data_IF_021314068161
#
_entry.id   IF_021314068161
#
_cell.length_a   1.000
_cell.length_b   1.000
_cell.length_c   1.000
_cell.angle_alpha   90.00
_cell.angle_beta   90.00
_cell.angle_gamma   90.00
#
_symmetry.space_group_name_H-M   'P 1'
#
loop_
_entity.id
_entity.type
_entity.pdbx_description
1 polymer ?
#
# COMPACT_ATOMS: atom_id res chain seq x y z
N UNK A 1 4.20 1.26 10.11
CA UNK A 1 3.92 0.81 8.56
C UNK A 1 2.67 -0.47 8.70
N UNK A 2 3.39 -1.76 9.13
CA UNK A 2 2.33 -2.65 9.09
C UNK A 2 1.19 -3.00 9.64
N UNK A 3 0.91 -1.95 10.82
CA UNK A 3 -0.51 -1.82 11.62
C UNK A 3 -1.59 -1.26 10.40
N UNK A 4 -1.34 -0.74 9.20
CA UNK A 4 -2.00 -0.01 8.08
C UNK A 4 -2.21 -0.92 6.77
N UNK A 5 -1.67 -2.72 6.72
CA UNK A 5 -1.20 -3.18 6.48
C UNK A 5 -2.86 -3.92 5.83
N UNK A 6 -3.38 -3.88 4.37
CA UNK A 6 -4.72 -4.19 4.26
C UNK A 6 -4.35 -5.61 3.33
N UNK A 7 -5.08 -6.96 3.06
CA UNK A 7 -4.79 -8.03 2.59
C UNK A 7 -6.22 -8.18 1.71
N UNK A 8 -5.85 -8.00 0.57
CA UNK A 8 -7.02 -8.76 -0.72
C UNK A 8 -6.49 -9.87 -1.52
N UNK A 9 -7.05 -11.44 -1.16
CA UNK A 9 -6.69 -12.35 -1.50
C UNK A 9 -4.83 -12.38 -1.14
N UNK A 10 -4.36 -12.32 -2.18
CA UNK A 10 -2.71 -12.70 -2.10
C UNK A 10 -2.47 -10.80 -2.68
N UNK A 11 -2.57 -9.97 -2.43
CA UNK A 11 -2.41 -8.70 -2.59
C UNK A 11 -2.34 -7.59 -1.18
N UNK A 12 -0.78 -7.83 -0.81
CA UNK A 12 -0.76 -6.64 0.26
C UNK A 12 -0.72 -5.29 -0.10
N UNK A 13 -1.74 -4.57 0.83
CA UNK A 13 -1.38 -2.99 0.24
C UNK A 13 -1.56 -2.36 1.67
N UNK A 14 0.20 -1.46 1.51
CA UNK A 14 0.44 -0.66 3.10
C UNK A 14 0.50 0.74 2.85
N UNK A 15 -0.21 1.67 3.74
CA UNK A 15 -0.33 2.87 3.72
C UNK A 15 0.59 3.29 4.48
N UNK A 16 1.34 4.14 4.49
CA UNK A 16 2.62 5.13 5.41
C UNK A 16 1.87 6.77 5.42
N UNK A 17 1.54 7.29 6.63
CA UNK A 17 1.15 8.43 6.22
C UNK A 17 1.21 9.14 5.73
N UNK A 18 2.94 9.42 6.26
CA UNK A 18 4.05 10.16 6.03
C UNK A 18 5.19 10.02 5.79
N UNK A 19 6.14 9.66 4.94
CA UNK A 19 7.82 8.72 4.55
C UNK A 19 8.06 10.00 4.79
N UNK A 20 9.20 9.32 5.95
CA UNK A 20 10.41 9.79 6.38
C UNK A 20 11.53 10.45 4.84
N UNK A 21 11.42 9.01 4.91
CA UNK A 21 12.80 8.69 3.54
C UNK A 21 12.24 8.19 2.73
N UNK A 22 12.42 8.37 1.61
CA UNK A 22 12.15 7.53 0.30
C UNK A 22 12.13 6.39 0.32
N UNK A 23 13.27 5.63 0.57
CA UNK A 23 13.70 4.42 0.77
C UNK A 23 12.60 3.67 1.44
N UNK A 24 12.29 3.96 2.72
CA UNK A 24 11.50 3.51 3.49
C UNK A 24 10.07 2.90 3.05
N UNK A 25 9.48 2.82 1.77
CA UNK A 25 8.26 2.30 0.87
C UNK A 25 8.78 1.05 0.52
N UNK A 26 10.51 1.07 -0.16
CA UNK A 26 10.83 -0.16 -0.55
C UNK A 26 11.25 -1.37 0.15
N UNK A 27 11.44 -0.68 1.54
CA UNK A 27 12.36 -1.96 2.62
C UNK A 27 10.60 -2.60 3.09
N UNK A 28 9.74 -1.58 3.27
CA UNK A 28 8.40 -2.23 3.49
C UNK A 28 7.47 -3.09 1.94
N UNK A 29 7.66 -2.91 1.27
CA UNK A 29 7.56 -3.56 -0.01
C UNK A 29 7.92 -4.97 0.15
N UNK A 30 9.29 -4.51 0.43
CA UNK A 30 10.70 -5.87 0.21
C UNK A 30 9.95 -7.18 1.70
N UNK A 31 9.83 -6.54 2.40
CA UNK A 31 8.95 -7.04 4.01
C UNK A 31 7.69 -7.71 3.33
N UNK A 32 6.66 -7.15 2.82
CA UNK A 32 5.40 -7.73 2.45
C UNK A 32 5.30 -8.67 2.02
N UNK A 33 6.19 -8.97 0.76
CA UNK A 33 6.60 -9.66 -0.17
C UNK A 33 6.95 -11.38 0.09
N UNK A 34 7.70 -10.94 0.96
CA UNK A 34 8.26 -12.11 1.60
C UNK A 34 7.12 -12.94 2.56
N UNK A 35 6.05 -12.79 2.60
CA UNK A 35 4.79 -13.17 3.38
C UNK A 35 4.21 -14.39 2.52
N UNK A 36 4.24 -15.33 3.41
CA UNK A 36 3.46 -16.29 2.51
C UNK A 36 1.88 -16.39 2.11
N UNK A 37 1.76 -16.55 0.82
CA UNK A 37 0.31 -16.70 0.12
C UNK A 37 0.47 -14.89 -0.55
N UNK A 38 1.67 -14.07 -0.25
CA UNK A 38 1.19 -12.75 -1.25
C UNK A 38 1.69 -13.10 -2.06
N UNK A 39 1.80 -12.81 -3.40
CA UNK A 39 1.93 -12.31 -4.85
C UNK A 39 1.86 -11.11 -5.38
N UNK A 40 1.75 -9.71 -4.43
CA UNK A 40 1.28 -8.24 -4.97
C UNK A 40 1.31 -7.28 -3.79
N UNK A 41 2.19 -6.40 -3.61
CA UNK A 41 2.42 -5.65 -2.66
C UNK A 41 2.53 -4.36 -3.31
N UNK A 42 1.95 -3.32 -2.62
CA UNK A 42 2.17 -1.61 -2.83
C UNK A 42 1.96 -1.32 -1.55
N UNK A 43 3.32 -0.44 -0.89
CA UNK A 43 3.90 0.52 -0.11
C UNK A 43 3.54 1.78 -1.17
N UNK A 44 3.03 2.49 -0.08
CA UNK A 44 2.59 3.88 -0.65
C UNK A 44 2.31 5.02 0.69
N UNK A 45 3.22 6.31 0.17
CA UNK A 45 2.85 6.99 1.33
C UNK A 45 2.78 8.52 0.77
N UNK A 46 2.98 10.20 1.82
CA UNK A 46 3.05 10.99 1.17
C UNK A 46 4.63 11.63 1.94
N UNK A 47 5.35 11.99 0.85
CA UNK A 47 6.64 12.80 0.95
C UNK A 47 6.98 13.65 0.40
N UNK A 48 7.47 15.59 0.53
CA UNK A 48 7.44 16.32 -0.17
C UNK A 48 6.09 16.76 -1.03
N UNK A 49 5.48 16.98 -0.74
CA UNK A 49 4.12 17.16 -1.69
C UNK A 49 3.68 16.57 -2.56
N UNK A 50 4.49 15.30 -2.54
CA UNK A 50 4.47 14.06 -3.49
C UNK A 50 3.39 12.67 -2.99
N UNK A 51 2.65 11.82 -3.61
CA UNK A 51 3.02 10.49 -3.63
C UNK A 51 3.96 9.69 -4.33
N UNK A 52 4.45 8.64 -3.02
CA UNK A 52 5.53 7.78 -3.81
C UNK A 52 4.43 6.58 -3.44
N UNK A 53 4.77 5.39 -4.14
CA UNK A 53 4.99 3.90 -3.76
C UNK A 53 6.35 3.36 -4.94
N UNK A 54 5.61 2.16 -3.85
CA UNK A 54 6.65 1.26 -4.41
C UNK A 54 5.57 -0.58 -4.66
N UNK A 55 6.06 -1.26 -5.59
CA UNK A 55 5.35 -2.00 -5.86
C UNK A 55 6.13 -4.01 -5.43
N UNK A 56 6.02 -4.60 -5.19
CA UNK A 56 6.87 -5.91 -5.45
C UNK A 56 5.89 -6.80 -6.08
N UNK A 57 6.51 -7.90 -6.90
CA UNK A 57 5.69 -9.41 -6.97
C UNK A 57 6.23 -9.92 -6.88
N UNK A 58 5.86 -11.80 -6.99
CA UNK A 58 6.41 -12.85 -7.17
C UNK A 58 6.11 -13.28 -8.63
N UNK A 59 5.31 -12.44 -9.26
CA UNK A 59 4.78 -13.03 -10.48
C UNK A 59 5.42 -12.62 -11.76
N UNK A 60 6.51 -13.02 -11.75
CA UNK A 60 7.48 -12.41 -13.27
C UNK A 60 7.13 -12.37 -14.64
N UNK A 61 5.72 -13.35 -14.80
CA UNK A 61 4.69 -13.14 -16.15
C UNK A 61 4.25 -11.56 -16.13
N UNK A 62 4.31 -11.23 -14.82
CA UNK A 62 3.42 -9.83 -15.45
C UNK A 62 4.04 -8.45 -14.58
N UNK A 63 5.17 -7.90 -15.45
CA UNK A 63 5.99 -6.78 -16.18
C UNK A 63 5.38 -5.69 -14.70
N UNK A 64 5.62 -5.56 -13.82
CA UNK A 64 5.68 -4.84 -12.56
C UNK A 64 5.82 -3.35 -13.10
N UNK A 65 6.71 -3.06 -13.57
CA UNK A 65 7.00 -1.56 -14.11
C UNK A 65 5.76 -1.17 -15.26
N UNK A 66 5.28 -2.34 -15.87
CA UNK A 66 3.84 -1.87 -17.23
C UNK A 66 2.92 -1.70 -15.82
N UNK A 67 2.74 -2.26 -14.87
CA UNK A 67 1.41 -1.66 -14.15
C UNK A 67 1.52 -0.76 -13.72
N UNK A 68 2.71 -0.39 -12.68
CA UNK A 68 2.99 1.14 -12.27
C UNK A 68 2.92 2.50 -13.59
N UNK A 69 3.50 2.30 -14.73
CA UNK A 69 3.02 2.92 -15.47
C UNK A 69 1.88 3.33 -15.88
N UNK A 70 1.15 2.18 -16.02
CA UNK A 70 -0.74 1.96 -16.39
C UNK A 70 -1.69 2.70 -15.10
N UNK A 71 -0.75 2.56 -14.12
CA UNK A 71 -1.81 3.05 -12.82
C UNK A 71 -1.52 4.51 -12.51
N UNK A 72 -0.26 4.77 -13.08
CA UNK A 72 0.36 6.16 -13.10
C UNK A 72 -0.57 7.02 -14.02
N UNK A 73 -1.04 6.68 -15.28
CA UNK A 73 -1.26 7.31 -16.34
C UNK A 73 -2.49 8.48 -15.94
N UNK A 74 -2.14 9.88 -16.41
CA UNK A 74 -2.65 10.95 -16.29
C UNK A 74 -2.48 11.70 -14.86
N UNK A 75 -1.99 11.18 -14.06
CA UNK A 75 -1.60 11.62 -12.50
C UNK A 75 -0.64 11.67 -11.69
N UNK A 76 0.88 11.18 -12.44
CA UNK A 76 1.85 11.22 -12.39
C UNK A 76 2.99 9.87 -12.83
N UNK A 77 3.67 9.31 -12.49
CA UNK A 77 4.91 8.73 -13.76
C UNK A 77 5.58 7.30 -12.50
N UNK A 78 5.10 6.16 -13.14
CA UNK A 78 5.41 5.36 -12.68
C UNK A 78 6.24 4.61 -13.77
N UNK A 79 7.14 3.28 -13.29
CA UNK A 79 8.21 2.91 -14.40
C UNK A 79 8.98 1.36 -13.18
N UNK A 80 9.61 0.45 -13.45
CA UNK A 80 10.49 -0.23 -12.93
C UNK A 80 10.82 -1.81 -13.98
N UNK A 81 10.40 -2.54 -13.00
CA UNK A 81 11.77 -4.20 -13.78
C UNK A 81 10.64 -5.37 -13.55
N UNK A 82 10.85 -6.12 -14.18
CA UNK A 82 9.58 -7.22 -13.98
C UNK A 82 8.95 -7.64 -12.33
N UNK A 83 9.49 -7.71 -11.62
CA UNK A 83 9.31 -7.71 -10.19
C UNK A 83 9.10 -6.21 -9.33
N UNK A 84 9.93 -5.41 -9.89
CA UNK A 84 9.79 -4.45 -8.91
C UNK A 84 9.74 -3.32 -9.53
N UNK A 85 8.52 -2.18 -8.81
CA UNK A 85 8.31 -1.16 -9.37
C UNK A 85 8.42 -0.06 -8.85
N UNK A 86 8.14 1.39 -9.26
CA UNK A 86 7.92 2.62 -8.24
C UNK A 86 7.08 3.54 -9.16
N UNK A 87 6.82 4.73 -7.96
CA UNK A 87 6.59 5.53 -8.85
C UNK A 87 5.90 6.71 -8.17
N UNK A 88 5.74 8.07 -8.51
CA UNK A 88 5.99 9.38 -7.92
C UNK A 88 4.40 10.00 -8.74
N UNK A 89 3.37 10.69 -8.14
CA UNK A 89 2.49 11.63 -7.99
C UNK A 89 2.85 12.93 -7.44
N UNK A 90 3.36 14.35 -8.34
CA UNK A 90 3.14 14.84 -7.73
C UNK A 90 1.45 15.47 -7.27
N UNK A 91 1.27 15.71 -6.08
CA UNK A 91 -0.18 15.48 -5.41
C UNK A 91 -0.94 17.36 -5.59
N UNK A 92 0.27 18.41 -6.28
CA UNK A 92 -0.13 19.65 -6.62
C UNK A 92 -1.03 19.49 -8.52
N UNK A 93 -0.14 18.45 -9.04
CA UNK A 93 -0.41 18.38 -10.46
C UNK A 93 -1.48 17.60 -10.49
N UNK A 94 -1.45 16.44 -9.53
CA UNK A 94 -2.47 15.39 -9.60
C UNK A 94 -4.23 15.81 -9.09
N UNK A 95 -4.22 17.00 -8.30
CA UNK A 95 -5.73 17.51 -7.79
C UNK A 95 -5.98 18.06 -8.61
N UNK A 96 -5.12 18.70 -9.39
CA UNK A 96 -5.60 19.28 -10.86
C UNK A 96 -6.89 18.87 -11.96
N UNK A 97 -6.25 17.28 -11.56
CA UNK A 97 -6.83 16.54 -12.71
C UNK A 97 -8.21 15.74 -11.72
N UNK A 98 -7.79 15.35 -10.78
CA UNK A 98 -8.54 14.12 -9.88
C UNK A 98 -9.05 14.59 -8.83
N UNK A 99 -9.89 14.40 -8.11
CA UNK A 99 -10.59 14.72 -6.51
C UNK A 99 -9.71 13.98 -5.69
N UNK A 100 -9.50 12.59 -5.92
CA UNK A 100 -8.39 11.76 -4.85
C UNK A 100 -7.52 11.29 -5.56
N UNK A 101 -6.07 11.23 -5.74
CA UNK A 101 -5.25 10.73 -6.79
C UNK A 101 -4.55 9.15 -5.77
N UNK A 102 -4.71 9.48 -4.76
CA UNK A 102 -4.62 8.31 -3.79
C UNK A 102 -5.43 7.03 -4.10
N UNK A 103 -6.67 7.35 -3.89
CA UNK A 103 -8.18 6.27 -4.06
C UNK A 103 -7.77 6.16 -5.93
N UNK A 104 -7.37 6.79 -6.61
CA UNK A 104 -7.31 6.45 -8.18
C UNK A 104 -5.82 5.00 -8.00
N UNK A 105 -5.31 5.90 -7.46
CA UNK A 105 -3.91 4.73 -7.51
C UNK A 105 -4.20 3.39 -7.21
N UNK A 106 -5.05 3.11 -5.84
CA UNK A 106 -5.21 1.95 -5.19
C UNK A 106 -6.58 1.53 -6.19
N UNK A 107 -7.15 1.88 -6.93
CA UNK A 107 -8.15 1.47 -7.61
C UNK A 107 -7.97 0.75 -8.62
N UNK A 108 -6.86 1.56 -9.32
CA UNK A 108 -6.12 1.32 -10.44
C UNK A 108 -5.04 -0.32 -10.40
N UNK A 109 -4.66 0.24 -9.42
CA UNK A 109 -3.68 -1.13 -8.67
C UNK A 109 -5.02 -2.56 -8.52
N UNK A 110 -5.39 -2.73 -7.20
CA UNK A 110 -6.05 -3.51 -6.94
C UNK A 110 -7.44 -4.19 -8.56
N UNK A 111 -8.09 -3.66 -9.07
CA UNK A 111 -8.64 -4.05 -9.94
C UNK A 111 -7.97 -4.67 -11.02
N UNK A 112 -5.95 -4.37 -11.12
CA UNK A 112 -5.41 -5.22 -11.91
C UNK A 112 -4.84 -6.56 -11.25
N UNK A 113 -4.46 -6.55 -10.12
CA UNK A 113 -3.50 -7.45 -9.56
C UNK A 113 -4.51 -8.26 -8.55
N UNK A 114 -6.03 -8.10 -8.42
CA UNK A 114 -6.72 -8.74 -7.19
C UNK A 114 -7.39 -9.48 -7.67
N UNK A 115 -7.18 -10.92 -7.23
CA UNK A 115 -8.76 -12.19 -7.46
C UNK A 115 -10.15 -11.71 -7.62
N UNK A 116 -10.83 -11.84 -8.42
CA UNK A 116 -12.13 -11.55 -8.41
C UNK A 116 -12.90 -12.29 -7.12
N UNK A 117 -14.12 -10.70 -6.14
CA UNK A 117 -14.26 -11.84 -5.37
C UNK A 117 -13.87 -11.69 -3.53
N UNK A 118 -12.19 -11.24 -3.35
CA UNK A 118 -11.44 -11.13 -2.44
C UNK A 118 -11.75 -10.05 -1.72
N UNK A 119 -12.61 -10.59 -0.42
CA UNK A 119 -12.42 -9.22 0.69
C UNK A 119 -11.56 -9.28 1.21
N UNK A 120 -11.48 -7.66 1.40
CA UNK A 120 -10.50 -7.42 2.58
C UNK A 120 -10.47 -7.74 4.07
N UNK A 121 -9.03 -8.22 4.06
CA UNK A 121 -8.52 -8.21 6.07
C UNK A 121 -7.51 -7.56 6.25
N UNK A 122 -7.72 -7.25 7.35
CA UNK A 122 -6.57 -6.72 8.15
C UNK A 122 -5.53 -7.75 8.40
N UNK A 123 -3.85 -7.19 8.04
CA UNK A 123 -3.14 -8.14 8.44
C UNK A 123 -2.60 -8.05 9.95
N UNK A 124 -3.02 -6.94 10.44
CA UNK A 124 -2.93 -6.69 12.07
C UNK A 124 -4.49 -6.29 12.20
N UNK A 125 -5.19 -7.08 13.15
CA UNK A 125 -6.12 -6.43 13.51
C UNK A 125 -5.89 -5.52 14.61
N UNK A 126 -6.21 -4.61 15.00
CA UNK A 126 -6.08 -3.50 15.94
C UNK A 126 -6.37 -4.49 17.18
N UNK A 127 -5.39 -4.43 18.26
CA UNK A 127 -5.75 -5.14 19.71
C UNK A 127 -6.47 -3.91 19.93
N UNK A 128 -7.99 -3.74 20.40
CA UNK A 128 -8.79 -3.18 21.17
C UNK A 128 -8.34 -2.72 22.16
N UNK A 129 -7.80 -1.34 22.66
CA UNK A 129 -7.27 -1.12 23.58
C UNK A 129 -8.33 -1.76 24.80
N UNK A 130 -7.66 -2.77 25.57
CA UNK A 130 -7.90 -3.22 27.06
C UNK A 130 -7.93 -2.35 27.92
N UNK A 131 -8.93 -1.77 27.48
CA UNK A 131 -9.35 -0.69 28.55
C UNK A 131 -9.83 -1.00 30.44
N UNK A 132 -8.66 -1.58 30.83
CA UNK A 132 -8.99 -2.18 32.34
C UNK A 132 -9.06 -1.38 33.39
N UNK A 133 -10.27 -1.57 33.55
CA UNK A 133 -10.97 -0.99 34.41
C UNK A 133 -10.28 -1.47 35.78
N UNK A 134 -9.41 -0.36 36.11
CA UNK A 134 -8.93 -0.83 37.49
C UNK A 134 -9.93 -0.56 38.61
N UNK A 135 -10.55 -1.78 38.92
CA UNK A 135 -11.98 -1.55 40.04
C UNK A 135 -10.40 -1.69 41.22
N UNK A 136 -10.37 -0.70 42.10
CA UNK A 136 -9.91 -0.77 44.30
C UNK A 136 -10.87 -2.05 44.69
N UNK A 137 -10.07 -3.03 44.86
CA UNK A 137 -10.92 -4.06 46.06
C UNK A 137 -11.15 -3.39 46.97
N UNK A 138 -12.22 -3.40 47.77
CA UNK A 138 -12.85 -2.70 49.36
C UNK A 138 -13.33 -4.06 49.88
N UNK A 139 -12.51 -4.98 49.97
CA UNK A 139 -13.07 -6.11 50.90
C UNK A 139 -12.91 -5.28 52.45
N UNK A 140 -14.06 -5.61 53.24
CA UNK A 140 -14.27 -5.88 54.57
C UNK A 140 -14.10 -4.59 55.63
#
# INVERSE_FOLDING_TARGET
ALNNTMIYGDVAVSRVNMIGWPEMIGEFADELIQMEGIRWCICYGRHNGSLLFSIRTTRTSYMAGVLAHKICHGIGKGGGHETYAAGKIDLAKALKKVRDPEDILLKRFLKEVTPKGAEPTMLIPRKAEENTVSEPLINT
#
